data_IF_640595738718
#
_entry.id   IF_640595738718
#
_cell.length_a   1.000
_cell.length_b   1.000
_cell.length_c   1.000
_cell.angle_alpha   90.00
_cell.angle_beta   90.00
_cell.angle_gamma   90.00
#
_symmetry.space_group_name_H-M   'P 1'
#
loop_
_entity.id
_entity.type
_entity.pdbx_description
1 polymer ?
#
# COMPACT_ATOMS: atom_id res chain seq x y z
N UNK A 1 47.54 -21.16 -19.85
CA UNK A 1 48.39 -22.62 -18.77
C UNK A 1 47.68 -23.45 -18.49
N UNK A 2 47.37 -24.51 -18.73
CA UNK A 2 46.80 -25.78 -18.37
C UNK A 2 47.00 -26.29 -16.77
N UNK A 3 46.27 -26.70 -15.77
CA UNK A 3 46.38 -28.31 -15.12
C UNK A 3 45.30 -28.72 -14.64
N UNK A 4 44.55 -29.73 -15.24
CA UNK A 4 43.79 -30.31 -14.63
C UNK A 4 44.42 -31.35 -13.57
N UNK A 5 43.63 -31.86 -12.65
CA UNK A 5 43.39 -33.35 -11.88
C UNK A 5 42.41 -33.87 -11.41
N UNK A 6 42.24 -34.82 -12.29
CA UNK A 6 40.99 -36.16 -11.59
C UNK A 6 41.64 -36.84 -10.47
N UNK A 7 40.84 -37.51 -10.34
CA UNK A 7 41.13 -38.93 -9.52
C UNK A 7 39.83 -39.31 -8.72
N UNK A 8 39.15 -40.09 -8.23
CA UNK A 8 38.70 -41.22 -8.90
C UNK A 8 38.76 -42.28 -7.66
N UNK A 9 37.63 -42.46 -6.97
CA UNK A 9 37.25 -44.23 -6.80
C UNK A 9 37.56 -44.71 -5.64
N UNK A 10 37.43 -45.66 -4.28
CA UNK A 10 36.82 -47.17 -4.42
C UNK A 10 36.00 -46.78 -3.00
N UNK A 11 34.73 -47.54 -3.09
CA UNK A 11 34.10 -48.90 -2.57
C UNK A 11 34.80 -49.33 -1.34
N UNK A 12 33.49 -49.53 -0.54
CA UNK A 12 33.68 -51.14 0.34
C UNK A 12 31.82 -51.26 0.72
N UNK A 13 31.60 -52.54 0.21
CA UNK A 13 30.06 -52.90 0.70
C UNK A 13 30.47 -53.35 1.92
N UNK A 14 29.74 -53.59 3.10
CA UNK A 14 29.44 -54.73 3.69
C UNK A 14 28.15 -54.85 4.38
N UNK A 15 27.57 -56.32 3.58
CA UNK A 15 26.71 -56.65 4.09
C UNK A 15 26.80 -57.07 5.60
N UNK A 16 26.05 -56.89 6.35
CA UNK A 16 25.61 -58.06 7.29
C UNK A 16 24.17 -57.61 7.76
N UNK A 17 23.58 -59.45 7.25
CA UNK A 17 22.19 -59.80 7.70
C UNK A 17 22.59 -60.18 9.57
N UNK A 18 21.14 -59.62 9.66
CA UNK A 18 20.99 -59.92 10.97
C UNK A 18 19.22 -59.81 11.11
N UNK A 19 19.21 -61.30 11.86
CA UNK A 19 17.78 -62.18 11.54
C UNK A 19 16.58 -61.78 12.24
N UNK A 20 15.70 -62.25 11.56
CA UNK A 20 14.06 -61.69 12.13
C UNK A 20 13.71 -62.50 13.71
N UNK A 21 13.66 -61.31 14.72
CA UNK A 21 13.15 -62.00 15.84
C UNK A 21 11.57 -61.06 15.85
N UNK A 22 10.60 -62.03 15.77
CA UNK A 22 9.24 -61.82 15.55
C UNK A 22 9.31 -61.04 17.51
N UNK A 23 8.80 -60.05 17.34
CA UNK A 23 8.01 -59.24 18.57
C UNK A 23 6.37 -58.87 18.20
N UNK A 24 5.96 -59.15 19.78
CA UNK A 24 4.40 -59.18 19.41
C UNK A 24 3.56 -57.94 18.84
N UNK A 25 2.72 -58.87 17.87
CA UNK A 25 1.80 -57.95 17.05
C UNK A 25 1.22 -56.93 18.19
N UNK A 26 1.33 -55.36 17.73
CA UNK A 26 0.38 -54.34 18.72
C UNK A 26 -0.63 -53.87 17.39
N UNK A 27 -1.78 -54.58 17.61
CA UNK A 27 -2.96 -54.20 16.83
C UNK A 27 -3.01 -52.26 17.46
N UNK A 28 -2.79 -51.44 16.42
CA UNK A 28 -3.54 -50.47 16.59
C UNK A 28 -4.60 -50.24 16.25
N UNK A 29 -5.52 -49.17 17.09
CA UNK A 29 -7.07 -49.35 16.83
C UNK A 29 -7.13 -48.48 15.27
N UNK A 30 -8.14 -48.56 14.87
CA UNK A 30 -8.51 -48.11 13.75
C UNK A 30 -8.56 -46.47 13.78
N UNK A 31 -7.71 -45.70 13.08
CA UNK A 31 -8.16 -44.04 13.36
C UNK A 31 -8.94 -43.71 12.08
N UNK A 32 -10.38 -43.78 12.50
CA UNK A 32 -10.54 -42.78 11.76
C UNK A 32 -11.00 -41.48 11.84
N UNK A 33 -9.49 -41.21 11.04
CA UNK A 33 -9.33 -39.67 11.16
C UNK A 33 -10.09 -39.27 9.64
N UNK A 34 -11.53 -38.71 9.25
CA UNK A 34 -11.59 -38.45 7.84
C UNK A 34 -10.83 -36.91 8.18
N UNK A 35 -9.87 -36.62 7.16
CA UNK A 35 -9.39 -35.57 6.75
C UNK A 35 -10.35 -35.00 6.07
N UNK A 36 -10.49 -33.45 6.65
CA UNK A 36 -11.56 -32.64 6.61
C UNK A 36 -11.14 -32.29 4.55
N UNK A 37 -12.54 -32.50 4.05
CA UNK A 37 -12.46 -32.21 2.84
C UNK A 37 -11.82 -31.04 2.55
N UNK A 38 -10.87 -31.12 1.52
CA UNK A 38 -10.98 -29.77 1.22
C UNK A 38 -12.12 -28.57 0.62
N UNK A 39 -11.43 -27.16 1.33
CA UNK A 39 -12.22 -26.48 1.04
C UNK A 39 -12.64 -26.38 -0.38
N UNK A 40 -13.83 -25.93 -0.57
CA UNK A 40 -14.58 -25.38 -2.25
C UNK A 40 -13.35 -24.92 -2.48
N UNK A 41 -12.56 -25.59 -3.79
CA UNK A 41 -11.38 -25.06 -4.95
C UNK A 41 -12.38 -23.78 -5.17
N UNK A 42 -11.91 -22.72 -5.16
CA UNK A 42 -12.83 -21.57 -6.08
C UNK A 42 -12.48 -21.86 -7.45
N UNK A 43 -13.61 -22.60 -8.34
CA UNK A 43 -13.46 -22.79 -9.65
C UNK A 43 -12.72 -21.15 -9.97
N UNK A 44 -11.54 -21.07 -10.92
CA UNK A 44 -11.36 -20.29 -11.50
C UNK A 44 -12.41 -19.62 -12.43
N UNK A 45 -13.06 -18.65 -12.33
CA UNK A 45 -13.85 -18.15 -13.25
C UNK A 45 -12.87 -17.46 -14.27
N UNK A 46 -12.79 -17.96 -15.00
CA UNK A 46 -11.92 -17.30 -16.44
C UNK A 46 -13.16 -16.33 -17.22
N UNK A 47 -13.04 -15.18 -16.93
CA UNK A 47 -14.25 -14.06 -17.50
C UNK A 47 -13.69 -13.43 -18.48
N UNK A 48 -14.33 -14.54 -19.48
CA UNK A 48 -14.60 -14.55 -21.07
C UNK A 48 -15.38 -13.22 -21.77
N UNK A 49 -14.92 -12.12 -20.96
CA UNK A 49 -15.64 -10.99 -21.57
C UNK A 49 -14.59 -9.93 -21.62
N UNK A 50 -15.04 -8.50 -22.55
CA UNK A 50 -14.24 -7.67 -22.14
C UNK A 50 -14.54 -7.02 -20.70
N UNK A 51 -13.04 -7.28 -20.17
CA UNK A 51 -13.03 -6.50 -18.77
C UNK A 51 -13.35 -4.76 -18.84
N UNK A 52 -14.54 -4.54 -18.14
CA UNK A 52 -14.44 -3.31 -17.35
C UNK A 52 -13.41 -2.75 -17.27
N UNK A 53 -12.47 -1.52 -17.23
CA UNK A 53 -11.60 -0.99 -16.84
C UNK A 53 -11.95 -0.44 -15.28
N UNK A 54 -11.04 0.25 -14.44
CA UNK A 54 -11.29 0.77 -12.99
C UNK A 54 -12.51 2.06 -13.00
N UNK A 55 -13.61 1.77 -12.21
CA UNK A 55 -14.32 2.71 -12.35
C UNK A 55 -14.14 4.48 -11.92
N UNK A 56 -15.22 5.09 -12.64
CA UNK A 56 -15.20 6.62 -12.51
C UNK A 56 -15.90 7.01 -11.54
N UNK A 57 -15.88 7.73 -10.78
CA UNK A 57 -17.30 8.35 -10.21
C UNK A 57 -17.23 9.52 -10.89
N UNK A 58 -18.57 10.10 -10.99
CA UNK A 58 -19.41 11.42 -12.00
C UNK A 58 -19.76 12.20 -10.69
N UNK A 59 -19.04 13.73 -10.83
CA UNK A 59 -19.36 14.72 -9.82
C UNK A 59 -19.76 15.47 -10.08
N UNK A 60 -20.95 16.61 -10.22
CA UNK A 60 -21.83 17.30 -10.67
C UNK A 60 -22.38 18.22 -9.42
N UNK A 61 -22.54 19.75 -9.92
CA UNK A 61 -23.89 20.39 -9.29
C UNK A 61 -24.54 20.15 -9.16
N UNK A 62 -25.59 20.53 -8.27
CA UNK A 62 -26.98 20.02 -8.23
C UNK A 62 -27.87 20.66 -9.12
N UNK A 63 -28.64 20.30 -10.05
CA UNK A 63 -29.10 20.78 -11.37
C UNK A 63 -30.20 21.79 -11.21
N UNK A 64 -30.67 22.50 -9.96
CA UNK A 64 -30.98 23.99 -9.54
C UNK A 64 -30.47 24.79 -10.03
N UNK A 65 -28.92 24.82 -10.10
CA UNK A 65 -28.30 26.14 -10.03
C UNK A 65 -27.55 25.95 -12.04
N UNK A 66 -27.50 25.13 -12.04
CA UNK A 66 -27.15 24.97 -13.92
C UNK A 66 -28.19 26.01 -15.12
N UNK A 67 -28.93 27.46 -15.04
CA UNK A 67 -29.76 27.86 -15.41
C UNK A 67 -29.46 27.73 -16.88
N UNK A 68 -29.34 26.48 -17.68
CA UNK A 68 -29.20 25.95 -19.07
C UNK A 68 -27.77 26.15 -19.67
N UNK A 69 -26.77 26.30 -18.09
CA UNK A 69 -25.16 26.04 -19.01
C UNK A 69 -25.30 24.87 -19.00
N UNK A 70 -24.06 24.23 -19.54
CA UNK A 70 -23.72 23.08 -20.02
C UNK A 70 -23.07 22.30 -18.19
N UNK A 71 -23.12 21.04 -18.15
CA UNK A 71 -23.11 20.41 -16.33
C UNK A 71 -21.49 20.34 -16.84
N UNK A 72 -20.88 20.97 -15.84
CA UNK A 72 -19.59 20.92 -15.36
C UNK A 72 -19.66 19.33 -14.27
N UNK A 73 -18.68 18.58 -15.07
CA UNK A 73 -18.35 17.33 -14.21
C UNK A 73 -16.64 17.00 -13.72
N UNK A 74 -16.77 16.63 -13.06
CA UNK A 74 -15.45 15.85 -12.01
C UNK A 74 -15.25 14.22 -12.34
N UNK A 75 -14.25 13.82 -12.99
CA UNK A 75 -14.14 12.33 -13.06
C UNK A 75 -13.21 11.92 -12.30
N UNK A 76 -13.27 11.38 -11.13
CA UNK A 76 -12.52 10.83 -10.00
C UNK A 76 -12.08 9.16 -10.35
N UNK A 77 -11.03 9.18 -10.69
CA UNK A 77 -10.09 7.65 -10.43
C UNK A 77 -9.80 7.12 -9.20
N UNK A 78 -9.72 6.37 -8.23
CA UNK A 78 -9.36 5.84 -7.72
C UNK A 78 -8.26 4.53 -7.58
N UNK A 79 -6.93 5.27 -8.05
CA UNK A 79 -5.83 4.18 -7.98
C UNK A 79 -5.42 3.15 -6.84
N UNK A 80 -5.29 2.54 -7.24
CA UNK A 80 -4.63 1.30 -6.72
C UNK A 80 -3.21 0.84 -6.92
N UNK A 81 -2.14 0.77 -5.87
CA UNK A 81 -1.13 0.56 -5.96
C UNK A 81 -0.21 -0.77 -5.82
N UNK A 82 -1.01 -1.93 -5.17
CA UNK A 82 -0.58 -2.99 -5.07
C UNK A 82 -0.82 -3.85 -6.27
N UNK A 83 -0.61 -4.01 -7.18
CA UNK A 83 -1.19 -4.56 -8.95
C UNK A 83 -0.09 -5.94 -9.03
N UNK A 84 -0.62 -7.29 -9.61
CA UNK A 84 0.52 -8.55 -9.79
C UNK A 84 1.33 -7.41 -11.04
N UNK A 85 2.59 -7.92 -11.27
CA UNK A 85 3.41 -7.20 -12.22
C UNK A 85 3.42 -7.67 -13.60
N UNK A 86 3.42 -7.31 -14.09
CA UNK A 86 2.64 -6.96 -15.56
C UNK A 86 1.33 -6.97 -16.00
N UNK A 87 0.28 -6.79 -15.16
CA UNK A 87 -1.21 -6.39 -14.98
C UNK A 87 -1.51 -5.76 -16.26
N UNK A 88 -2.11 -6.27 -16.96
CA UNK A 88 -2.87 -5.79 -18.10
C UNK A 88 -4.51 -5.22 -17.40
N UNK A 89 -4.76 -3.42 -17.60
CA UNK A 89 -6.07 -2.88 -17.74
C UNK A 89 -6.56 -2.25 -18.41
N UNK A 90 -7.52 -2.18 -18.55
CA UNK A 90 -8.35 -1.80 -19.38
C UNK A 90 -8.66 0.26 -18.84
N UNK A 91 -7.40 1.01 -19.66
CA UNK A 91 -7.32 1.80 -19.31
C UNK A 91 -8.59 3.33 -20.48
N UNK A 92 -9.43 2.54 -21.39
CA UNK A 92 -9.98 3.37 -21.95
C UNK A 92 -10.80 4.73 -21.89
N UNK A 93 -11.82 3.80 -20.92
CA UNK A 93 -12.80 4.97 -19.94
C UNK A 93 -11.92 6.21 -19.23
N UNK A 94 -10.81 5.92 -18.95
CA UNK A 94 -9.68 6.93 -18.02
C UNK A 94 -9.12 8.24 -19.10
N UNK A 95 -8.60 7.14 -20.20
CA UNK A 95 -8.17 7.97 -21.65
C UNK A 95 -9.04 8.59 -22.09
N UNK A 96 -10.63 7.96 -22.38
CA UNK A 96 -11.55 9.20 -22.53
C UNK A 96 -11.99 9.96 -22.08
N UNK A 97 -12.24 10.04 -20.61
CA UNK A 97 -12.35 11.08 -19.91
C UNK A 97 -10.90 11.90 -19.77
N UNK A 98 -10.05 11.80 -20.06
CA UNK A 98 -8.86 12.32 -19.34
C UNK A 98 -8.84 13.73 -21.32
N UNK A 99 -9.40 12.66 -22.74
CA UNK A 99 -9.17 13.42 -23.41
C UNK A 99 -10.13 14.57 -24.08
N UNK A 100 -11.25 14.59 -23.31
CA UNK A 100 -12.22 15.17 -23.48
C UNK A 100 -12.27 16.51 -22.03
N UNK A 101 -11.21 16.12 -21.23
CA UNK A 101 -11.22 17.07 -19.92
C UNK A 101 -10.21 18.53 -20.40
N UNK A 102 -10.02 19.43 -19.49
CA UNK A 102 -9.86 20.61 -19.73
C UNK A 102 -8.05 20.45 -18.61
N UNK A 103 -8.15 19.82 -17.51
CA UNK A 103 -7.32 19.40 -16.40
C UNK A 103 -7.19 18.22 -15.89
N UNK A 104 -6.18 17.88 -15.20
CA UNK A 104 -6.08 16.67 -14.73
C UNK A 104 -5.61 17.33 -13.32
N UNK A 105 -6.60 16.88 -12.53
CA UNK A 105 -6.07 16.92 -10.95
C UNK A 105 -5.34 15.73 -9.95
N UNK A 106 -4.62 16.37 -9.99
CA UNK A 106 -3.47 14.86 -8.89
C UNK A 106 -3.65 14.74 -7.61
N UNK A 107 -3.72 14.04 -6.50
CA UNK A 107 -3.46 13.70 -5.16
C UNK A 107 -3.22 14.81 -4.21
N UNK A 108 -2.86 15.71 -3.14
CA UNK A 108 -2.79 16.78 -2.59
C UNK A 108 -1.08 16.17 -2.35
N UNK A 109 -0.13 17.05 -1.90
CA UNK A 109 0.87 16.63 -1.68
C UNK A 109 1.66 17.89 -0.47
N UNK A 110 2.44 17.37 0.41
CA UNK A 110 3.41 18.23 1.09
C UNK A 110 4.18 19.66 -0.01
N UNK A 111 4.49 19.99 0.23
CA UNK A 111 5.17 21.15 -0.07
C UNK A 111 6.43 21.51 0.64
N UNK A 112 7.48 20.26 1.07
CA UNK A 112 8.33 20.89 2.35
C UNK A 112 9.36 22.15 2.35
N UNK A 113 8.65 23.65 2.77
CA UNK A 113 9.35 24.33 2.89
C UNK A 113 11.09 24.57 3.81
N UNK A 114 12.24 23.93 3.00
CA UNK A 114 13.24 23.77 3.32
C UNK A 114 14.02 24.43 2.43
N UNK A 115 15.62 25.45 3.56
CA UNK A 115 16.38 26.08 2.75
C UNK A 115 17.50 25.35 2.33
N UNK A 116 17.69 25.29 1.15
CA UNK A 116 18.59 24.77 0.45
C UNK A 116 20.37 24.37 1.12
N UNK A 117 21.05 25.27 1.72
CA UNK A 117 21.84 24.81 2.83
C UNK A 117 21.43 24.08 3.67
N UNK A 118 20.50 24.10 4.66
CA UNK A 118 19.71 23.91 5.50
C UNK A 118 19.42 22.22 5.24
N UNK A 119 18.78 21.87 3.73
CA UNK A 119 18.79 20.42 3.64
C UNK A 119 19.62 19.62 3.59
N UNK A 120 20.58 20.71 2.67
CA UNK A 120 21.78 19.75 2.52
C UNK A 120 22.65 19.38 3.48
N UNK A 121 22.78 20.31 4.40
CA UNK A 121 23.73 20.20 5.61
C UNK A 121 22.61 19.14 6.88
N UNK A 122 21.45 18.60 6.77
CA UNK A 122 21.00 17.86 7.33
C UNK A 122 20.94 16.24 6.60
N UNK A 123 21.58 15.83 5.28
CA UNK A 123 21.57 14.70 5.01
C UNK A 123 22.52 13.77 5.99
N UNK A 124 23.39 14.04 6.32
CA UNK A 124 23.88 13.03 6.96
C UNK A 124 23.21 12.44 8.25
N UNK A 125 22.35 13.54 8.92
CA UNK A 125 21.53 13.11 10.09
C UNK A 125 20.47 12.09 9.86
N UNK A 126 20.27 11.61 8.81
CA UNK A 126 19.42 10.84 8.11
C UNK A 126 19.80 8.81 8.20
N UNK A 127 21.34 9.30 8.35
CA UNK A 127 21.84 7.71 8.83
C UNK A 127 21.35 7.14 9.92
N UNK A 128 20.85 5.90 9.93
CA UNK A 128 20.09 5.50 11.18
C UNK A 128 18.66 5.85 11.99
N UNK A 129 17.85 6.83 10.83
CA UNK A 129 16.83 7.56 11.00
C UNK A 129 15.52 6.29 11.06
N UNK A 130 15.94 4.89 11.07
CA UNK A 130 15.16 4.24 10.74
C UNK A 130 15.34 3.20 12.09
N UNK A 131 16.48 3.27 12.90
CA UNK A 131 17.14 2.69 14.05
C UNK A 131 16.12 2.90 15.04
N UNK A 132 16.21 1.79 16.61
CA UNK A 132 15.33 2.21 17.27
C UNK A 132 16.45 3.13 18.00
N UNK A 133 15.95 4.31 19.09
CA UNK A 133 16.67 4.75 19.94
C UNK A 133 17.31 3.53 20.64
N UNK A 134 18.03 4.19 21.70
CA UNK A 134 19.27 3.63 22.51
C UNK A 134 20.01 2.16 22.21
N UNK A 135 20.03 2.25 20.88
CA UNK A 135 20.43 0.81 20.02
C UNK A 135 19.81 -0.50 20.38
N UNK A 136 18.24 -0.12 20.89
CA UNK A 136 17.78 -1.63 21.54
C UNK A 136 17.43 -2.06 19.55
N UNK A 137 16.86 -3.62 20.18
CA UNK A 137 16.80 -4.45 19.29
C UNK A 137 14.80 -4.86 19.34
N UNK A 138 14.52 -5.42 17.90
CA UNK A 138 13.13 -5.47 18.03
C UNK A 138 12.79 -6.27 19.19
N UNK A 139 13.44 -7.77 19.82
CA UNK A 139 13.18 -8.41 20.57
C UNK A 139 13.43 -7.19 21.88
N UNK A 140 13.93 -6.44 22.30
CA UNK A 140 13.83 -5.73 23.40
C UNK A 140 12.31 -4.94 23.75
N UNK A 141 11.93 -4.58 22.50
CA UNK A 141 10.85 -3.91 22.02
C UNK A 141 9.07 -4.68 21.84
N UNK A 142 9.14 -6.25 21.43
CA UNK A 142 8.14 -6.46 20.68
C UNK A 142 7.47 -7.62 22.80
N UNK A 143 6.41 -7.72 22.61
CA UNK A 143 5.98 -8.95 23.43
C UNK A 143 6.50 -10.05 22.37
N UNK A 144 6.77 -11.39 23.48
CA UNK A 144 7.57 -12.29 22.83
C UNK A 144 6.28 -12.85 22.11
N UNK A 145 4.83 -13.13 21.98
CA UNK A 145 4.41 -13.97 20.85
C UNK A 145 4.43 -13.13 19.34
N UNK A 146 4.56 -11.54 19.59
CA UNK A 146 4.89 -10.81 17.75
C UNK A 146 6.27 -11.21 17.83
N UNK A 147 7.19 -11.20 18.20
CA UNK A 147 8.72 -11.51 18.13
C UNK A 147 8.69 -12.80 17.52
N UNK A 148 7.92 -13.37 18.21
CA UNK A 148 7.84 -15.16 17.58
C UNK A 148 7.66 -15.17 16.04
N UNK A 149 6.26 -14.61 16.15
CA UNK A 149 5.74 -14.10 14.75
C UNK A 149 7.04 -13.69 13.44
N UNK A 150 7.49 -12.32 13.94
CA UNK A 150 8.37 -12.02 13.07
C UNK A 150 9.21 -12.73 12.34
N UNK A 151 9.71 -13.26 13.16
CA UNK A 151 10.86 -14.44 13.34
C UNK A 151 10.89 -15.45 11.99
N UNK A 152 9.24 -15.92 12.11
CA UNK A 152 8.82 -16.73 11.34
C UNK A 152 8.91 -16.01 9.76
N UNK A 153 7.90 -15.05 9.78
CA UNK A 153 7.45 -14.20 8.83
C UNK A 153 9.00 -13.37 8.14
N UNK A 154 9.99 -13.10 8.70
CA UNK A 154 11.17 -12.43 8.42
C UNK A 154 12.01 -14.03 7.86
N UNK A 155 11.97 -14.99 8.16
CA UNK A 155 12.43 -16.30 7.39
C UNK A 155 12.22 -16.46 6.04
N UNK A 156 11.19 -16.22 6.00
CA UNK A 156 10.07 -16.82 4.63
C UNK A 156 10.85 -15.17 3.62
N UNK A 157 10.52 -13.87 4.11
CA UNK A 157 10.28 -13.15 2.91
C UNK A 157 11.91 -12.05 3.25
N UNK A 158 12.59 -12.18 4.08
CA UNK A 158 13.59 -11.20 4.16
C UNK A 158 14.84 -12.00 4.41
N UNK A 159 14.71 -13.10 4.84
CA UNK A 159 16.15 -14.36 5.22
C UNK A 159 16.99 -13.71 6.71
N UNK A 160 17.87 -13.94 6.39
CA UNK A 160 19.00 -13.49 7.85
C UNK A 160 19.50 -12.48 7.98
N UNK A 161 19.10 -11.21 7.76
CA UNK A 161 18.99 -9.95 7.88
C UNK A 161 19.11 -9.78 9.09
N UNK A 162 20.14 -8.88 9.76
CA UNK A 162 20.42 -8.95 11.13
C UNK A 162 20.43 -7.39 11.42
N UNK A 163 20.52 -6.44 10.66
CA UNK A 163 20.68 -5.15 10.63
C UNK A 163 19.01 -4.73 10.83
N UNK A 164 18.34 -5.21 10.17
CA UNK A 164 16.70 -4.52 10.23
C UNK A 164 16.34 -4.83 11.55
N UNK A 165 16.80 -5.97 12.19
CA UNK A 165 16.70 -6.13 14.22
C UNK A 165 17.11 -4.79 14.96
N UNK A 166 17.42 -4.07 13.87
CA UNK A 166 17.83 -2.91 14.90
C UNK A 166 16.76 -1.47 14.93
N UNK A 167 15.91 -1.73 13.55
CA UNK A 167 15.06 -0.89 13.10
C UNK A 167 13.73 -0.90 14.18
N UNK A 168 13.22 0.23 14.16
CA UNK A 168 11.94 0.32 14.47
C UNK A 168 10.63 0.00 14.10
N UNK A 169 9.94 -0.69 14.90
CA UNK A 169 8.83 -1.35 14.58
C UNK A 169 8.13 -1.03 13.18
N UNK A 170 7.75 -0.01 13.20
CA UNK A 170 7.15 0.29 11.84
C UNK A 170 8.24 0.39 10.58
N UNK A 171 9.27 0.35 10.63
CA UNK A 171 10.45 0.14 9.39
C UNK A 171 10.88 -0.85 9.30
N UNK A 172 10.62 -1.91 10.49
CA UNK A 172 10.65 -3.02 9.80
C UNK A 172 9.13 -4.02 9.69
N UNK A 173 8.63 -3.72 10.13
CA UNK A 173 7.23 -3.74 9.29
C UNK A 173 7.00 -3.48 8.07
N UNK A 174 7.48 -2.21 7.40
CA UNK A 174 6.82 -1.42 6.61
C UNK A 174 7.85 -2.26 5.23
N UNK A 175 9.08 -2.95 5.47
CA UNK A 175 9.98 -3.53 4.91
C UNK A 175 9.45 -5.01 4.71
N UNK A 176 9.09 -5.64 6.03
CA UNK A 176 8.51 -7.08 5.93
C UNK A 176 7.43 -7.27 4.61
N UNK A 177 6.74 -6.15 4.78
CA UNK A 177 5.61 -6.29 3.99
C UNK A 177 6.13 -5.61 2.38
N UNK A 178 6.79 -5.11 2.31
CA UNK A 178 7.51 -4.92 0.47
C UNK A 178 7.79 -6.04 -0.09
N UNK A 179 8.51 -6.94 0.57
CA UNK A 179 9.26 -8.17 0.84
C UNK A 179 8.41 -9.16 0.40
N UNK A 180 6.93 -9.66 1.01
CA UNK A 180 6.49 -10.01 0.32
C UNK A 180 5.45 -9.98 -0.32
N UNK A 181 5.23 -8.63 -0.76
CA UNK A 181 4.42 -8.06 -1.84
C UNK A 181 5.41 -8.61 -3.24
N UNK A 182 6.83 -8.45 -2.48
CA UNK A 182 7.37 -8.64 -4.16
C UNK A 182 7.84 -10.28 -4.65
N UNK A 183 7.62 -11.16 -3.31
CA UNK A 183 7.66 -12.46 -3.55
C UNK A 183 6.26 -13.14 -3.50
N UNK A 184 5.20 -12.29 -3.79
CA UNK A 184 4.17 -12.76 -4.09
C UNK A 184 3.80 -12.68 -5.56
N UNK A 185 4.89 -12.15 -6.26
CA UNK A 185 4.62 -11.40 -7.58
C UNK A 185 3.56 -10.40 -7.83
N UNK A 186 3.79 -9.29 -6.80
CA UNK A 186 2.86 -7.81 -6.73
C UNK A 186 4.31 -7.00 -6.97
N UNK A 187 3.52 -6.08 -7.11
CA UNK A 187 4.57 -4.31 -7.26
C UNK A 187 3.89 -3.49 -6.23
N UNK A 188 4.66 -2.71 -5.35
CA UNK A 188 4.11 -1.21 -5.74
C UNK A 188 4.05 -0.31 -6.71
N UNK A 189 3.05 0.16 -7.87
CA UNK A 189 3.03 0.42 -8.59
C UNK A 189 2.00 1.76 -8.92
N UNK A 190 2.64 2.78 -9.66
CA UNK A 190 1.55 3.68 -9.87
C UNK A 190 1.92 3.92 -11.08
N UNK A 191 0.89 2.32 -12.07
CA UNK A 191 0.56 2.25 -13.41
C UNK A 191 -0.38 3.12 -13.72
N UNK A 192 -1.85 3.50 -12.84
CA UNK A 192 -2.63 4.19 -12.80
C UNK A 192 -2.28 5.91 -13.35
N UNK A 193 -1.72 5.84 -12.10
CA UNK A 193 -1.06 7.76 -12.30
C UNK A 193 -0.21 8.06 -13.43
N UNK A 194 0.67 6.86 -13.97
CA UNK A 194 1.35 7.19 -15.26
C UNK A 194 0.73 7.63 -16.33
N UNK A 195 -0.52 6.17 -16.18
CA UNK A 195 -0.83 6.50 -17.71
C UNK A 195 -1.91 7.68 -17.69
N UNK A 196 -2.26 8.04 -16.30
CA UNK A 196 -2.99 9.19 -16.56
C UNK A 196 -2.30 10.83 -16.98
N UNK A 197 -1.29 10.69 -16.29
CA UNK A 197 -0.28 11.41 -16.53
C UNK A 197 0.55 11.72 -18.16
N UNK A 198 0.19 10.30 -18.42
CA UNK A 198 0.92 10.49 -20.01
C UNK A 198 -0.24 10.68 -20.74
N UNK A 199 -1.74 10.37 -20.94
CA UNK A 199 -2.70 10.72 -21.72
C UNK A 199 -2.50 11.96 -21.66
N UNK A 200 -2.49 12.79 -19.99
CA UNK A 200 -2.77 14.43 -19.80
C UNK A 200 -1.79 15.16 -20.95
N UNK A 201 -0.65 14.46 -20.58
CA UNK A 201 0.67 15.11 -21.53
C UNK A 201 0.26 15.21 -22.93
N UNK A 202 -0.43 14.19 -23.70
CA UNK A 202 -0.54 14.21 -24.97
C UNK A 202 -1.86 15.02 -25.72
N UNK A 203 -2.66 15.15 -24.53
CA UNK A 203 -3.89 16.35 -25.07
C UNK A 203 -3.26 17.45 -24.28
N UNK A 204 -2.30 17.62 -24.02
CA UNK A 204 -1.83 19.04 -23.43
C UNK A 204 -2.49 19.82 -22.52
N UNK A 205 -3.21 18.91 -21.89
CA UNK A 205 -3.73 19.09 -20.37
C UNK A 205 -2.47 20.06 -19.37
N UNK A 206 -3.35 20.46 -18.62
CA UNK A 206 -2.83 21.32 -17.10
C UNK A 206 -2.73 20.06 -16.13
N UNK A 207 -1.61 19.98 -15.36
CA UNK A 207 -2.07 19.13 -14.34
C UNK A 207 -2.03 19.56 -12.84
N UNK A 208 -2.79 19.92 -12.14
CA UNK A 208 -2.77 20.21 -11.16
C UNK A 208 -2.21 19.53 -10.00
N UNK A 209 -1.21 20.14 -9.14
CA UNK A 209 -1.10 18.93 -7.86
C UNK A 209 -1.45 20.14 -6.75
N UNK A 210 -2.48 19.75 -6.18
CA UNK A 210 -2.59 20.76 -4.46
C UNK A 210 -1.25 20.59 -3.81
N UNK A 211 -0.65 21.70 -2.92
CA UNK A 211 0.24 21.62 -2.32
C UNK A 211 -0.23 22.55 -0.77
N UNK A 212 0.49 21.89 0.13
CA UNK A 212 0.24 22.37 1.50
C UNK A 212 1.61 22.68 1.98
N UNK A 213 2.07 23.82 2.11
CA UNK A 213 3.73 23.88 2.73
C UNK A 213 3.64 23.41 4.20
N UNK A 214 4.72 22.86 4.19
CA UNK A 214 5.26 23.13 5.51
C UNK A 214 6.32 23.53 5.73
N UNK A 215 6.83 24.53 6.55
CA UNK A 215 8.25 25.23 7.17
C UNK A 215 8.48 24.24 8.06
N UNK A 216 9.93 24.04 7.41
CA UNK A 216 11.10 23.04 8.38
C UNK A 216 12.39 24.31 8.67
N UNK A 217 12.18 24.85 9.45
CA UNK A 217 13.07 26.26 9.75
C UNK A 217 14.50 25.12 10.81
N UNK A 218 15.10 24.06 11.04
CA UNK A 218 15.44 23.15 11.74
C UNK A 218 15.40 21.98 11.39
N UNK A 219 15.49 21.49 10.41
CA UNK A 219 15.75 19.75 9.68
C UNK A 219 16.53 19.11 10.78
N UNK A 220 17.96 19.42 10.74
CA UNK A 220 18.96 18.58 11.55
C UNK A 220 18.24 18.74 13.10
N UNK A 221 17.75 18.89 14.20
CA UNK A 221 17.02 19.69 14.91
C UNK A 221 15.79 18.25 15.05
N UNK A 222 15.10 18.45 13.89
CA UNK A 222 13.76 17.59 13.70
C UNK A 222 14.42 16.23 13.14
N UNK A 223 14.90 15.56 12.65
CA UNK A 223 15.40 14.31 12.35
C UNK A 223 16.12 14.24 13.44
N UNK A 224 16.81 14.95 14.47
CA UNK A 224 17.46 14.41 15.48
C UNK A 224 15.96 13.91 16.72
N UNK A 225 15.65 15.13 17.32
CA UNK A 225 14.79 14.68 18.02
C UNK A 225 13.29 13.57 17.02
N UNK A 226 13.31 13.80 16.14
CA UNK A 226 12.78 12.05 15.66
C UNK A 226 13.22 10.77 16.47
N UNK A 227 14.79 10.97 15.62
CA UNK A 227 15.23 9.84 16.21
C UNK A 227 15.62 9.35 17.59
N UNK A 228 15.07 10.22 18.35
CA UNK A 228 15.77 10.24 20.07
C UNK A 228 14.41 9.79 20.75
N UNK A 229 13.18 10.16 19.47
CA UNK A 229 11.68 9.83 20.48
C UNK A 229 11.79 8.02 20.24
N UNK A 230 10.75 8.01 21.02
CA UNK A 230 9.96 6.45 21.05
C UNK A 230 9.10 6.70 20.37
N UNK A 231 8.42 5.70 19.47
CA UNK A 231 7.26 5.63 18.43
C UNK A 231 5.99 4.84 19.34
N UNK A 232 5.10 4.99 19.67
CA UNK A 232 3.94 4.26 19.39
C UNK A 232 3.58 3.27 18.30
N UNK A 233 4.15 2.31 17.59
CA UNK A 233 4.23 1.86 16.24
C UNK A 233 4.15 0.55 16.34
N UNK A 234 3.89 0.14 17.99
CA UNK A 234 3.59 -1.43 18.21
C UNK A 234 2.27 -1.81 17.19
N UNK A 235 1.23 -0.86 17.35
CA UNK A 235 0.05 -1.41 16.88
C UNK A 235 0.02 -1.50 15.29
N UNK A 236 0.82 -0.64 14.59
CA UNK A 236 1.32 -1.20 12.98
C UNK A 236 2.00 -2.14 12.55
N UNK A 237 3.10 -2.41 13.53
CA UNK A 237 3.64 -3.52 13.14
C UNK A 237 3.08 -4.62 13.74
N UNK A 238 2.43 -5.06 14.51
CA UNK A 238 1.41 -6.50 14.81
C UNK A 238 0.05 -6.12 13.82
N UNK A 239 -0.47 -4.96 13.20
CA UNK A 239 -1.22 -5.21 11.90
C UNK A 239 -0.93 -5.46 10.77
N UNK A 240 0.37 -5.05 10.23
CA UNK A 240 0.94 -5.82 9.07
C UNK A 240 1.58 -7.62 9.30
N UNK A 241 1.83 -7.71 10.17
CA UNK A 241 1.90 -9.14 10.79
C UNK A 241 0.56 -9.88 10.39
N UNK A 242 -0.37 -9.54 10.94
CA UNK A 242 -1.82 -9.64 10.92
C UNK A 242 -2.45 -10.02 9.79
N UNK A 243 -1.51 -8.92 8.77
CA UNK A 243 -2.21 -9.18 7.13
C UNK A 243 -1.56 -10.05 6.73
N UNK A 244 -0.32 -10.15 7.00
CA UNK A 244 0.55 -11.16 5.92
C UNK A 244 0.42 -12.50 6.31
N UNK A 245 0.08 -12.73 7.33
CA UNK A 245 -0.27 -14.30 8.04
C UNK A 245 -2.39 -14.56 7.58
N UNK A 246 -3.45 -13.31 7.28
CA UNK A 246 -4.32 -13.84 6.94
C UNK A 246 -4.61 -14.06 5.79
N UNK A 247 -4.00 -13.55 4.77
CA UNK A 247 -3.40 -13.69 3.05
C UNK A 247 -2.93 -13.09 2.08
N UNK A 248 -2.15 -13.42 1.30
CA UNK A 248 -1.79 -12.13 0.48
C UNK A 248 -2.58 -12.38 -1.02
N UNK A 249 -3.65 -13.43 -1.02
CA UNK A 249 -4.42 -13.86 -1.97
C UNK A 249 -5.59 -12.54 -1.70
N UNK A 250 -5.67 -11.71 -0.83
CA UNK A 250 -6.83 -10.87 -0.26
C UNK A 250 -5.97 -9.53 -1.29
N UNK A 251 -4.22 -9.23 -1.71
CA UNK A 251 -4.01 -8.19 -2.52
C UNK A 251 -4.67 -8.71 -3.48
N UNK A 252 -4.59 -10.08 -4.29
CA UNK A 252 -4.56 -10.07 -5.62
C UNK A 252 -6.53 -10.07 -6.13
N UNK A 253 -7.41 -10.23 -4.79
CA UNK A 253 -8.32 -10.23 -5.27
C UNK A 253 -9.13 -8.26 -4.95
N UNK A 254 -7.93 -7.63 -4.24
CA UNK A 254 -8.32 -6.56 -4.48
C UNK A 254 -7.89 -6.07 -6.13
N UNK A 255 -6.75 -6.26 -6.13
CA UNK A 255 -6.29 -5.53 -7.80
C UNK A 255 -6.86 -6.42 -9.01
N UNK A 256 -7.45 -7.33 -8.74
CA UNK A 256 -8.93 -7.76 -9.62
C UNK A 256 -9.99 -7.03 -9.97
N UNK A 257 -10.08 -6.80 -8.43
CA UNK A 257 -11.50 -5.82 -8.11
C UNK A 257 -11.53 -4.80 -8.99
N UNK A 258 -10.35 -3.80 -8.47
CA UNK A 258 -10.33 -2.51 -8.73
C UNK A 258 -9.81 -2.60 -10.83
N UNK A 259 -9.57 -3.28 -11.22
CA UNK A 259 -9.45 -3.72 -12.86
C UNK A 259 -10.48 -3.85 -13.30
N UNK A 260 -11.42 -4.27 -13.00
CA UNK A 260 -12.92 -4.74 -13.65
C UNK A 260 -13.97 -3.89 -12.71
N UNK A 261 -13.58 -2.41 -11.87
CA UNK A 261 -14.65 -1.98 -11.64
C UNK A 261 -15.82 -2.01 -10.51
N UNK A 262 -15.10 -3.63 -9.45
CA UNK A 262 -16.04 -4.10 -8.99
C UNK A 262 -15.67 -3.15 -7.31
N UNK A 263 -16.64 -2.25 -7.80
CA UNK A 263 -16.60 -1.11 -6.12
C UNK A 263 -17.25 -1.76 -5.22
N UNK A 264 -18.42 -2.71 -5.54
CA UNK A 264 -18.83 -3.61 -4.46
C UNK A 264 -18.02 -4.71 -3.54
N UNK A 265 -16.92 -5.10 -4.37
CA UNK A 265 -16.52 -6.20 -3.65
C UNK A 265 -14.99 -5.16 -2.88
N UNK A 266 -14.41 -4.09 -3.72
CA UNK A 266 -13.28 -3.27 -3.27
C UNK A 266 -13.70 -3.08 -2.00
N UNK A 267 -15.12 -2.32 -1.66
CA UNK A 267 -15.70 -1.86 -0.10
C UNK A 267 -15.38 -2.73 0.80
N UNK A 268 -16.29 -4.30 0.13
CA UNK A 268 -16.05 -5.49 1.31
C UNK A 268 -14.39 -5.72 1.73
N UNK A 269 -13.75 -5.86 1.26
CA UNK A 269 -12.18 -6.21 1.20
C UNK A 269 -11.65 -4.85 2.11
N UNK A 270 -11.75 -3.52 1.78
CA UNK A 270 -11.06 -2.59 2.05
C UNK A 270 -11.89 -2.54 3.55
N UNK A 271 -12.61 -2.54 4.10
CA UNK A 271 -13.45 -2.33 5.45
C UNK A 271 -12.27 -3.01 6.46
N UNK A 272 -11.57 -4.09 5.88
CA UNK A 272 -10.77 -5.23 7.15
C UNK A 272 -9.17 -3.99 6.66
N UNK A 273 -8.80 -3.41 6.47
CA UNK A 273 -7.26 -2.43 6.20
C UNK A 273 -7.48 -0.95 7.21
N UNK A 274 -7.44 -1.35 8.39
CA UNK A 274 -6.95 -0.33 9.47
C UNK A 274 -5.44 0.39 8.88
N UNK A 275 -5.23 0.62 7.36
CA UNK A 275 -4.10 1.70 6.92
C UNK A 275 -3.38 2.74 7.96
N UNK A 276 -4.83 3.22 9.05
CA UNK A 276 -4.11 4.19 9.99
C UNK A 276 -3.68 3.65 10.80
N UNK A 277 -2.94 2.57 11.61
CA UNK A 277 -2.35 2.17 12.83
C UNK A 277 -0.63 2.73 12.04
N UNK A 278 -0.35 2.64 11.38
CA UNK A 278 1.26 3.03 10.86
C UNK A 278 0.83 4.87 10.77
N UNK A 279 0.24 5.12 10.28
CA UNK A 279 -0.08 7.15 9.47
C UNK A 279 -0.33 7.15 11.03
N UNK A 280 -1.45 6.83 12.38
CA UNK A 280 -1.54 7.17 13.60
C UNK A 280 -0.38 7.22 13.82
N UNK A 281 0.32 6.22 14.47
CA UNK A 281 2.10 5.88 15.18
C UNK A 281 3.23 6.88 14.58
N UNK A 282 3.10 7.35 13.58
CA UNK A 282 3.86 8.63 12.87
C UNK A 282 3.52 9.78 12.79
N UNK A 283 2.12 10.14 12.91
CA UNK A 283 1.35 11.24 13.02
C UNK A 283 0.91 11.82 14.78
N UNK A 284 0.94 10.57 15.38
CA UNK A 284 0.77 10.80 17.03
C UNK A 284 2.47 11.29 17.72
N UNK A 285 3.54 11.13 16.53
CA UNK A 285 5.07 11.23 17.17
C UNK A 285 5.28 12.86 17.39
N UNK A 286 5.45 12.84 19.11
CA UNK A 286 6.02 14.05 19.55
C UNK A 286 6.16 15.20 18.96
N UNK A 287 7.31 14.64 18.03
CA UNK A 287 8.09 16.13 17.31
C UNK A 287 7.12 16.42 15.95
N UNK A 288 5.85 15.62 15.84
CA UNK A 288 4.74 16.36 14.41
C UNK A 288 3.99 16.83 15.43
N UNK A 289 3.41 16.37 16.30
CA UNK A 289 2.77 17.34 17.33
C UNK A 289 3.09 18.46 18.03
N UNK A 290 3.82 18.83 18.54
CA UNK A 290 4.89 19.77 18.49
C UNK A 290 4.68 20.40 17.66
N UNK A 291 4.75 20.71 16.42
CA UNK A 291 5.02 21.21 14.97
C UNK A 291 3.70 21.63 14.74
N UNK A 292 2.52 21.51 15.07
CA UNK A 292 1.04 21.13 14.47
C UNK A 292 0.58 20.42 13.35
N UNK A 293 1.80 19.38 13.07
CA UNK A 293 1.39 18.51 12.00
C UNK A 293 0.55 17.30 11.84
N UNK A 294 -0.28 17.30 13.14
CA UNK A 294 -1.36 16.17 13.25
C UNK A 294 -2.30 16.77 12.58
N UNK A 295 -2.42 17.98 12.14
CA UNK A 295 -3.79 18.41 11.01
C UNK A 295 -3.35 18.36 9.75
N UNK A 296 -2.37 17.29 9.47
CA UNK A 296 -1.62 18.04 7.99
C UNK A 296 -2.90 16.92 6.97
N UNK A 297 -3.59 15.74 7.48
CA UNK A 297 -4.37 14.91 6.80
C UNK A 297 -5.75 15.92 6.11
N UNK A 298 -6.40 16.35 7.03
CA UNK A 298 -7.15 17.60 7.31
C UNK A 298 -6.62 18.86 6.18
N UNK A 299 -5.43 19.40 6.26
CA UNK A 299 -5.17 20.53 5.27
C UNK A 299 -4.79 19.80 4.20
N UNK A 300 -4.51 18.44 3.94
CA UNK A 300 -4.24 18.19 2.37
C UNK A 300 -5.65 18.32 1.63
N UNK A 301 -7.10 17.49 2.30
CA UNK A 301 -8.51 17.21 2.41
C UNK A 301 -8.46 18.31 1.83
N UNK A 302 -8.86 19.43 2.47
CA UNK A 302 -9.69 20.57 2.23
C UNK A 302 -8.61 21.57 1.08
N UNK A 303 -7.17 21.66 0.95
CA UNK A 303 -6.20 22.15 -0.24
C UNK A 303 -6.84 21.40 -1.44
N UNK A 304 -6.99 19.98 -1.34
CA UNK A 304 -7.45 19.55 -2.74
C UNK A 304 -9.32 19.50 -2.99
N UNK A 305 -10.22 19.31 -1.87
CA UNK A 305 -11.53 20.15 -2.12
C UNK A 305 -11.40 21.70 -2.74
N UNK A 306 -10.56 22.61 -2.26
CA UNK A 306 -10.68 23.79 -2.83
C UNK A 306 -10.35 24.02 -4.86
N UNK A 307 -9.61 23.36 -4.49
CA UNK A 307 -9.01 22.94 -5.81
C UNK A 307 -10.03 22.23 -6.92
N UNK A 308 -10.60 21.14 -6.34
CA UNK A 308 -11.67 20.18 -7.45
C UNK A 308 -12.94 21.27 -7.23
N UNK A 309 -13.11 21.97 -6.37
CA UNK A 309 -14.36 23.34 -6.46
C UNK A 309 -13.95 24.34 -7.36
N UNK A 310 -12.95 24.57 -7.71
CA UNK A 310 -12.41 25.83 -8.74
C UNK A 310 -12.35 25.28 -9.85
N UNK A 311 -11.94 24.12 -9.96
CA UNK A 311 -11.87 23.05 -11.27
C UNK A 311 -13.50 22.91 -11.71
N UNK A 312 -14.35 22.43 -11.19
CA UNK A 312 -15.97 22.46 -11.05
C UNK A 312 -16.95 23.71 -11.68
N UNK A 313 -15.75 24.62 -11.20
CA UNK A 313 -16.82 26.00 -11.49
C UNK A 313 -16.21 26.36 -12.67
N UNK A 314 -15.03 25.70 -13.04
CA UNK A 314 -14.29 26.68 -14.65
C UNK A 314 -14.29 25.90 -15.88
N UNK A 315 -13.99 24.45 -15.56
CA UNK A 315 -13.57 23.48 -16.70
C UNK A 315 -14.95 22.81 -16.74
N UNK A 316 -15.83 22.82 -18.48
CA UNK A 316 -16.81 21.89 -18.64
C UNK A 316 -16.17 20.19 -18.19
N UNK A 317 -15.11 20.15 -17.93
CA UNK A 317 -14.87 18.38 -17.49
C UNK A 317 -13.18 18.72 -16.76
N UNK A 318 -12.93 17.86 -15.89
CA UNK A 318 -11.83 17.84 -14.85
C UNK A 318 -11.44 15.93 -14.65
N UNK A 319 -10.41 15.45 -15.01
CA UNK A 319 -10.56 14.18 -14.56
C UNK A 319 -9.25 14.66 -13.22
N UNK A 320 -9.64 13.71 -12.02
CA UNK A 320 -8.92 13.49 -10.39
C UNK A 320 -8.66 12.22 -10.35
N UNK A 321 -7.18 12.03 -9.91
CA UNK A 321 -6.71 10.57 -9.42
C UNK A 321 -5.79 10.71 -7.99
N UNK A 322 -6.72 9.95 -7.41
CA UNK A 322 -6.74 10.18 -5.79
C UNK A 322 -6.49 8.09 -5.60
N UNK A 323 -6.31 8.24 -4.31
CA UNK A 323 -5.98 6.79 -3.80
C UNK A 323 -7.29 6.29 -3.35
N UNK A 324 -7.12 4.71 -4.01
CA UNK A 324 -8.78 4.12 -3.98
C UNK A 324 -9.51 4.40 -2.69
N UNK A 325 -8.48 4.15 -1.40
CA UNK A 325 -9.11 4.04 -0.17
C UNK A 325 -9.19 5.37 0.38
N UNK A 326 -8.91 6.38 0.13
CA UNK A 326 -9.15 7.44 0.10
C UNK A 326 -10.66 7.96 -0.58
N UNK A 327 -11.15 7.75 -1.71
CA UNK A 327 -12.39 7.90 -2.39
C UNK A 327 -13.27 7.13 -2.05
N UNK A 328 -13.43 5.69 -1.49
CA UNK A 328 -13.77 4.89 -0.25
C UNK A 328 -14.30 5.01 0.85
N UNK A 329 -13.68 5.90 1.57
CA UNK A 329 -13.95 6.23 3.02
C UNK A 329 -15.16 7.00 2.95
N UNK A 330 -15.59 6.68 4.41
CA UNK A 330 -17.12 7.28 4.59
C UNK A 330 -16.94 8.91 4.86
N UNK A 331 -15.02 9.50 5.33
CA UNK A 331 -14.87 10.41 5.91
C UNK A 331 -14.30 11.04 4.37
N UNK A 332 -14.17 10.24 3.32
CA UNK A 332 -12.85 10.62 2.31
C UNK A 332 -12.92 11.74 1.76
N UNK A 333 -12.56 11.82 0.67
CA UNK A 333 -13.00 12.84 -0.58
C UNK A 333 -13.95 12.85 -1.57
N UNK A 334 -14.57 11.73 -1.85
CA UNK A 334 -15.84 11.62 -2.06
C UNK A 334 -17.02 11.69 -1.30
N UNK A 335 -17.03 11.32 0.25
CA UNK A 335 -18.04 11.78 1.00
C UNK A 335 -17.73 13.30 1.61
N UNK A 336 -16.63 14.00 1.84
CA UNK A 336 -16.95 14.85 1.63
C UNK A 336 -17.27 15.92 0.47
N UNK A 337 -17.30 15.66 -0.66
CA UNK A 337 -18.17 16.17 -1.71
C UNK A 337 -19.37 16.19 -1.50
N UNK A 338 -20.18 15.32 -1.42
CA UNK A 338 -21.39 15.12 -0.38
C UNK A 338 -22.16 15.89 0.66
N UNK A 339 -21.05 15.70 0.96
CA UNK A 339 -21.31 16.71 1.91
C UNK A 339 -21.27 18.60 1.79
N UNK A 340 -20.67 19.04 0.97
CA UNK A 340 -20.57 19.85 0.09
C UNK A 340 -22.02 20.31 -0.57
N UNK A 341 -22.71 19.47 -0.82
CA UNK A 341 -23.94 19.26 -1.81
C UNK A 341 -23.65 18.95 -2.79
N UNK A 342 -22.59 17.96 -3.51
CA UNK A 342 -22.28 17.74 -4.95
C UNK A 342 -23.10 16.29 -4.89
N UNK A 343 -23.74 16.29 -6.11
CA UNK A 343 -24.34 14.55 -6.88
C UNK A 343 -22.82 14.10 -7.14
N UNK A 344 -22.99 13.00 -6.38
CA UNK A 344 -21.56 11.80 -6.77
C UNK A 344 -22.47 10.76 -7.26
N UNK A 345 -21.98 10.35 -8.29
CA UNK A 345 -22.40 8.91 -9.03
C UNK A 345 -21.37 8.03 -8.76
N UNK A 346 -21.81 7.12 -8.34
CA UNK A 346 -20.71 5.96 -8.09
C UNK A 346 -20.65 4.73 -9.43
N UNK A 347 -19.04 4.14 -9.87
CA UNK A 347 -19.26 3.99 -11.02
C UNK A 347 -20.28 2.31 -10.92
#
# INVERSE_FOLDING_TARGET
MRIRHRAMRLWLAASLAFAATQGPTWSAPAANDAVPAAGPVLEEVLVTGVQPGPGLWRVTRPSRESGGESEHVLWIMGKYRTLPKGMEWKATDLEAAIAASQELLAEPEVEPEIGVFAGLSALPSLIGVRNNPDGRRLEDLMPIQAYARWLALKAEYIGYDQDIEKWRPIFAALELYRRAIDASGLTYSEVAWSVARKSAKKHRLAITTPTVPVKVDKPRALIKEFKDEPLDDLPCFENVLNRLEADLGILQARANAWATGDIAALRRIMHLEQASACIDALMNAQVLRSRGLTELPGRLMAAWLAEAERALAANASTVAVLPMWEVLRDDGYVAALRDLGYVVEDP
#
